data_IF_064740748131
#
_entry.id   IF_064740748131
#
_cell.length_a   1.000
_cell.length_b   1.000
_cell.length_c   1.000
_cell.angle_alpha   90.00
_cell.angle_beta   90.00
_cell.angle_gamma   90.00
#
_symmetry.space_group_name_H-M   'P 1'
#
loop_
_entity.id
_entity.type
_entity.pdbx_description
1 polymer ?
#
# COMPACT_ATOMS: atom_id res chain seq x y z
N UNK A 1 10.03 10.78 -4.50
CA UNK A 1 8.62 10.57 -4.86
C UNK A 1 8.18 10.21 -3.61
N UNK A 2 8.13 9.94 -2.52
CA UNK A 2 7.30 10.22 -0.98
C UNK A 2 7.24 11.48 -0.79
N UNK A 3 8.48 12.27 -0.99
CA UNK A 3 7.93 13.72 -0.78
C UNK A 3 7.18 14.82 -1.11
N UNK A 4 7.37 14.46 -2.91
CA UNK A 4 6.43 15.28 -3.62
C UNK A 4 5.49 14.81 -3.16
N UNK A 5 4.63 13.77 -3.02
CA UNK A 5 3.58 12.85 -2.98
C UNK A 5 3.10 13.51 -1.72
N UNK A 6 3.72 13.56 -0.28
CA UNK A 6 3.66 14.25 0.98
C UNK A 6 3.14 16.27 0.40
N UNK A 7 3.78 16.68 -0.33
CA UNK A 7 3.86 18.13 -0.57
C UNK A 7 2.17 18.62 -1.26
N UNK A 8 1.61 17.42 -1.93
CA UNK A 8 0.77 17.40 -2.85
C UNK A 8 -0.72 17.43 -1.66
N UNK A 9 -0.75 15.95 -0.99
CA UNK A 9 -1.36 15.64 0.14
C UNK A 9 -1.00 15.54 1.48
N UNK A 10 -0.86 16.56 1.96
CA UNK A 10 -0.64 16.80 3.29
C UNK A 10 -1.01 16.28 4.30
N UNK A 11 -0.40 15.61 5.20
CA UNK A 11 -1.19 14.50 6.47
C UNK A 11 -1.73 13.04 6.05
N UNK A 12 -1.49 13.21 4.33
CA UNK A 12 -1.87 11.46 4.18
C UNK A 12 -0.72 10.29 5.01
N UNK A 13 -1.45 9.37 5.14
CA UNK A 13 -0.84 7.94 5.74
C UNK A 13 -0.09 7.35 4.48
N UNK A 14 1.33 7.07 4.74
CA UNK A 14 2.24 6.03 3.47
C UNK A 14 1.76 4.72 3.72
N UNK A 15 1.62 3.79 2.54
CA UNK A 15 1.57 2.12 2.49
C UNK A 15 2.24 2.15 1.54
N UNK A 16 3.40 1.34 1.82
CA UNK A 16 4.43 0.98 0.95
C UNK A 16 4.46 -0.57 0.31
N UNK A 17 3.88 -0.86 -0.56
CA UNK A 17 3.54 -2.15 -1.54
C UNK A 17 4.45 -2.60 -2.36
N UNK A 18 4.33 -3.71 -3.12
CA UNK A 18 5.53 -3.82 -4.44
C UNK A 18 6.31 -4.84 -3.77
N UNK A 19 6.68 -5.99 -4.88
CA UNK A 19 7.79 -6.99 -4.57
C UNK A 19 9.19 -6.77 -4.11
N UNK A 20 9.62 -4.83 -4.49
CA UNK A 20 11.02 -3.87 -3.81
C UNK A 20 10.64 -3.92 -2.32
N UNK A 21 9.18 -3.72 -2.05
CA UNK A 21 9.28 -3.13 -0.91
C UNK A 21 9.19 -4.13 0.75
N UNK A 22 8.82 -5.21 -0.08
CA UNK A 22 9.17 -6.66 0.73
C UNK A 22 10.65 -6.31 1.19
N UNK A 23 11.60 -6.14 0.64
CA UNK A 23 12.86 -6.30 1.26
C UNK A 23 12.81 -5.21 2.51
N UNK A 24 13.47 -6.22 3.58
CA UNK A 24 13.78 -5.38 5.18
C UNK A 24 14.97 -4.29 5.35
N UNK A 25 16.10 -4.48 4.61
CA UNK A 25 16.78 -2.89 4.54
C UNK A 25 16.31 -1.63 4.10
N UNK A 26 15.27 -2.18 2.50
CA UNK A 26 14.28 -0.65 2.35
C UNK A 26 13.38 -0.54 3.31
N UNK A 27 12.64 -1.40 3.87
CA UNK A 27 11.95 -1.14 4.69
C UNK A 27 12.21 -0.26 5.79
N UNK A 28 13.62 -0.44 6.62
CA UNK A 28 14.04 -0.29 7.99
C UNK A 28 14.15 1.25 7.25
N UNK A 29 15.20 1.35 6.39
CA UNK A 29 15.63 2.95 5.66
C UNK A 29 14.27 3.98 5.64
N UNK A 30 13.40 3.80 5.20
CA UNK A 30 11.85 4.30 5.08
C UNK A 30 10.81 3.87 6.28
N UNK A 31 11.00 3.40 6.97
CA UNK A 31 10.82 3.29 8.33
C UNK A 31 11.33 4.42 9.42
N UNK A 32 12.24 5.12 8.95
CA UNK A 32 13.81 5.72 10.19
C UNK A 32 13.13 6.94 9.71
N UNK A 33 12.71 7.14 7.84
CA UNK A 33 12.22 8.57 7.48
C UNK A 33 10.95 8.79 7.57
N UNK A 34 10.23 8.03 7.09
CA UNK A 34 8.89 7.98 7.25
C UNK A 34 7.43 7.39 8.14
N UNK A 35 6.79 8.41 8.66
CA UNK A 35 5.44 7.26 9.40
C UNK A 35 5.06 6.28 8.19
N UNK A 36 5.39 5.43 7.88
CA UNK A 36 4.83 4.58 7.27
C UNK A 36 4.28 3.32 7.79
N UNK A 37 3.51 2.60 6.69
CA UNK A 37 2.97 0.96 7.31
C UNK A 37 3.60 0.24 5.64
N UNK A 38 4.43 -0.94 5.93
CA UNK A 38 4.33 -1.76 4.83
C UNK A 38 2.85 -2.62 4.80
N UNK A 39 2.81 -3.14 3.72
CA UNK A 39 2.18 -4.38 3.18
C UNK A 39 2.80 -5.65 3.31
N UNK A 40 2.24 -6.73 4.22
CA UNK A 40 2.93 -8.09 4.55
C UNK A 40 3.37 -8.57 3.32
N UNK A 41 4.17 -9.33 3.20
CA UNK A 41 5.01 -10.09 1.96
C UNK A 41 3.83 -10.83 1.18
N UNK A 42 3.18 -11.41 2.06
CA UNK A 42 2.15 -12.28 1.36
C UNK A 42 1.21 -11.09 -0.04
N UNK A 43 0.51 -10.27 0.67
CA UNK A 43 -0.10 -8.81 0.42
C UNK A 43 0.71 -7.86 -0.68
N UNK A 44 2.20 -7.86 -0.76
CA UNK A 44 3.07 -7.10 -1.14
C UNK A 44 3.67 -7.22 -3.03
N UNK A 45 3.41 -8.52 -2.65
CA UNK A 45 4.22 -8.89 -4.05
C UNK A 45 2.90 -9.22 -5.60
N UNK A 46 2.69 -9.88 -6.49
CA UNK A 46 1.59 -9.28 -7.82
C UNK A 46 0.95 -10.75 -7.78
N UNK A 47 -0.23 -10.91 -6.68
CA UNK A 47 -1.22 -11.65 -6.37
C UNK A 47 -2.78 -11.35 -6.85
N UNK A 48 -3.70 -12.54 -6.91
CA UNK A 48 -4.87 -12.47 -7.18
C UNK A 48 -5.89 -11.61 -6.11
N UNK A 49 -5.11 -11.36 -4.77
CA UNK A 49 -5.77 -11.25 -3.61
C UNK A 49 -6.24 -9.78 -3.54
N UNK A 50 -5.71 -8.69 -4.08
CA UNK A 50 -5.81 -7.21 -4.12
C UNK A 50 -7.18 -7.04 -5.13
N UNK A 51 -6.84 -7.79 -6.66
CA UNK A 51 -8.13 -7.76 -6.82
C UNK A 51 -9.41 -8.15 -7.08
N UNK A 52 -9.49 -9.79 -6.39
CA UNK A 52 -10.38 -10.22 -5.59
C UNK A 52 -11.21 -9.83 -4.78
N UNK A 53 -10.48 -8.84 -3.64
CA UNK A 53 -11.08 -7.86 -2.69
C UNK A 53 -11.67 -6.72 -3.29
N UNK A 54 -11.06 -6.14 -4.61
CA UNK A 54 -11.31 -4.94 -4.90
C UNK A 54 -12.76 -5.40 -6.07
N UNK A 55 -12.74 -6.37 -6.65
CA UNK A 55 -13.88 -7.05 -7.52
C UNK A 55 -15.29 -7.29 -6.47
N UNK A 56 -14.66 -7.89 -5.08
CA UNK A 56 -16.25 -8.56 -4.25
C UNK A 56 -16.69 -6.97 -3.84
N UNK A 57 -15.38 -5.75 -3.50
CA UNK A 57 -16.31 -4.51 -2.94
C UNK A 57 -16.66 -3.67 -3.97
N UNK A 58 -16.71 -3.66 -5.53
CA UNK A 58 -17.56 -3.18 -6.36
C UNK A 58 -18.32 -3.76 -6.20
N UNK A 59 -18.48 -5.34 -6.42
CA UNK A 59 -19.69 -5.72 -6.53
C UNK A 59 -20.89 -5.67 -5.38
N UNK A 60 -20.29 -5.14 -4.12
CA UNK A 60 -21.09 -5.35 -2.88
C UNK A 60 -22.12 -3.94 -3.05
N UNK A 61 -20.97 -2.90 -3.32
CA UNK A 61 -21.43 -1.42 -4.23
C UNK A 61 -22.42 -1.10 -4.86
N UNK A 62 -22.54 -2.26 -6.09
CA UNK A 62 -23.56 -1.95 -7.04
C UNK A 62 -24.70 -2.51 -6.96
N UNK A 63 -24.65 -3.47 -5.85
CA UNK A 63 -26.02 -4.23 -5.37
C UNK A 63 -26.42 -3.70 -4.11
N UNK A 64 -25.96 -2.40 -3.82
CA UNK A 64 -26.66 -1.37 -2.69
C UNK A 64 -26.43 -2.39 -1.00
N UNK A 65 -25.56 -2.85 -1.10
CA UNK A 65 -25.10 -3.58 0.01
C UNK A 65 -24.23 -3.11 0.95
#
# INVERSE_FOLDING_TARGET
>A
MTDKALERYPGSKILYCGGVMSNSLIQKWMSAEYNCHFAPRRFSCDNAIGIAYLAKRKHQLSEGK
#
